data_IF_271531314490
#
_entry.id   IF_271531314490
#
_cell.length_a   1.000
_cell.length_b   1.000
_cell.length_c   1.000
_cell.angle_alpha   90.00
_cell.angle_beta   90.00
_cell.angle_gamma   90.00
#
_symmetry.space_group_name_H-M   'P 1'
#
loop_
_entity.id
_entity.type
_entity.pdbx_description
1 polymer ?
#
# COMPACT_ATOMS: atom_id res chain seq x y z
N UNK A 1 -22.67 33.45 2.71
CA UNK A 1 -22.28 32.01 2.50
C UNK A 1 -21.91 31.90 1.50
N UNK A 2 -20.34 31.45 1.29
CA UNK A 2 -20.11 31.05 0.08
C UNK A 2 -19.83 29.37 -0.28
N UNK A 3 -20.40 29.19 -1.85
CA UNK A 3 -20.63 27.48 -2.32
C UNK A 3 -19.95 26.60 -1.54
N UNK A 4 -20.26 25.62 -0.29
CA UNK A 4 -19.26 24.70 -0.18
C UNK A 4 -19.03 23.65 -0.93
N UNK A 5 -18.02 23.31 -1.49
CA UNK A 5 -17.36 21.93 -2.40
C UNK A 5 -17.48 20.96 -1.54
N UNK A 6 -18.17 19.95 -1.97
CA UNK A 6 -18.26 18.32 -1.13
C UNK A 6 -17.79 17.62 -2.46
N UNK A 7 -16.79 16.28 -1.24
CA UNK A 7 -16.22 15.03 -2.14
C UNK A 7 -17.51 14.27 -3.01
N UNK A 8 -16.92 14.23 -4.17
CA UNK A 8 -17.21 12.94 -4.93
C UNK A 8 -17.91 11.98 -4.19
N UNK A 9 -19.15 11.17 -4.82
CA UNK A 9 -19.50 9.57 -4.50
C UNK A 9 -18.60 8.59 -3.73
N UNK A 10 -17.45 8.71 -4.85
CA UNK A 10 -16.36 7.43 -4.67
C UNK A 10 -15.68 8.08 -3.35
N UNK A 11 -15.52 9.23 -2.84
CA UNK A 11 -14.90 9.76 -1.94
C UNK A 11 -15.63 9.23 -0.28
N UNK A 12 -17.05 9.88 -0.48
CA UNK A 12 -17.83 9.87 0.83
C UNK A 12 -17.98 8.55 0.85
N UNK A 13 -18.29 7.46 -0.20
CA UNK A 13 -19.12 6.06 -0.32
C UNK A 13 -18.11 4.98 -1.04
N UNK A 14 -17.23 4.92 -0.83
CA UNK A 14 -16.18 3.49 -1.82
C UNK A 14 -16.98 2.07 -1.22
N UNK A 15 -16.49 1.55 -2.87
CA UNK A 15 -17.16 0.35 -3.04
C UNK A 15 -17.11 -0.13 -1.62
N UNK A 16 -18.32 -1.19 -1.49
CA UNK A 16 -18.84 -2.17 -0.60
C UNK A 16 -17.61 -3.20 0.11
N UNK A 17 -16.26 -3.16 -0.42
CA UNK A 17 -15.59 -3.76 -0.33
C UNK A 17 -14.16 -2.97 0.51
N UNK A 18 -14.29 -1.66 0.31
CA UNK A 18 -13.57 -0.96 1.17
C UNK A 18 -14.45 -0.03 2.54
N UNK A 19 -13.58 0.19 3.28
CA UNK A 19 -13.98 0.60 4.66
C UNK A 19 -13.87 2.49 4.20
N UNK A 20 -14.73 4.03 4.80
CA UNK A 20 -15.00 5.01 4.77
C UNK A 20 -13.64 5.41 5.05
N UNK A 21 -12.66 6.17 4.74
CA UNK A 21 -11.58 7.17 5.29
C UNK A 21 -12.12 8.59 5.73
N UNK A 22 -12.14 8.12 6.93
CA UNK A 22 -12.60 9.79 7.43
C UNK A 22 -11.46 10.70 7.44
N UNK A 23 -10.21 10.41 7.63
CA UNK A 23 -9.11 11.43 7.37
C UNK A 23 -9.20 11.78 6.22
N UNK A 24 -9.25 10.64 5.08
CA UNK A 24 -9.39 11.51 3.92
C UNK A 24 -10.58 12.49 3.47
N UNK A 25 -11.61 11.97 4.01
CA UNK A 25 -12.68 13.24 3.68
C UNK A 25 -12.71 14.56 4.36
N UNK A 26 -12.27 14.24 5.67
CA UNK A 26 -11.93 15.40 6.48
C UNK A 26 -10.97 16.46 5.84
N UNK A 27 -10.27 15.83 5.39
CA UNK A 27 -8.49 16.41 4.42
C UNK A 27 -9.01 16.76 3.17
N UNK A 28 -10.35 16.12 2.65
CA UNK A 28 -10.51 16.60 1.16
C UNK A 28 -11.04 17.98 1.13
N UNK A 29 -12.47 18.03 2.42
CA UNK A 29 -13.02 19.34 2.53
C UNK A 29 -12.10 20.47 2.33
N UNK A 30 -11.44 20.39 3.83
CA UNK A 30 -10.97 21.59 4.22
C UNK A 30 -9.22 22.13 3.06
N UNK A 31 -9.18 21.08 2.05
CA UNK A 31 -8.48 21.55 0.78
C UNK A 31 -9.01 22.04 -0.19
N UNK A 32 -10.46 21.81 -0.12
CA UNK A 32 -10.92 22.50 -1.22
C UNK A 32 -12.02 23.59 -1.08
N UNK A 33 -12.30 23.87 0.13
CA UNK A 33 -12.83 24.78 0.58
C UNK A 33 -11.94 25.82 1.91
N UNK A 34 -11.86 27.30 1.52
CA UNK A 34 -11.47 28.20 2.45
C UNK A 34 -11.01 27.86 3.46
N UNK A 35 -12.63 27.80 4.54
CA UNK A 35 -12.38 26.81 5.50
C UNK A 35 -13.40 26.01 5.74
N UNK A 36 -13.49 25.26 6.46
CA UNK A 36 -15.41 24.65 7.17
C UNK A 36 -15.33 24.70 8.86
N UNK A 37 -16.28 24.25 8.83
CA UNK A 37 -17.37 24.21 10.45
C UNK A 37 -17.25 22.93 10.67
N UNK A 38 -17.45 22.87 11.74
CA UNK A 38 -17.89 21.49 12.67
C UNK A 38 -18.56 20.98 12.02
N UNK A 39 -20.17 21.69 11.82
CA UNK A 39 -21.56 21.41 11.30
C UNK A 39 -21.48 21.51 9.98
N UNK A 40 -20.13 21.34 9.25
CA UNK A 40 -20.01 20.65 7.55
C UNK A 40 -20.09 19.55 7.49
N UNK A 41 -19.87 19.17 8.77
CA UNK A 41 -18.70 17.22 8.34
C UNK A 41 -20.37 16.41 8.88
N UNK A 42 -21.23 16.95 9.74
CA UNK A 42 -22.52 16.28 10.51
C UNK A 42 -23.83 16.18 9.67
N UNK A 43 -23.78 17.10 8.89
CA UNK A 43 -25.02 17.33 7.72
C UNK A 43 -24.67 16.34 6.41
N UNK A 44 -25.64 16.18 6.05
CA UNK A 44 -26.03 15.60 4.52
C UNK A 44 -25.15 16.51 3.70
N UNK A 45 -23.86 16.26 2.58
CA UNK A 45 -23.80 14.80 2.28
C UNK A 45 -22.98 14.31 2.91
N UNK A 46 -22.09 14.94 4.03
CA UNK A 46 -21.35 13.95 4.62
C UNK A 46 -21.66 13.11 5.67
N UNK A 47 -22.42 13.14 6.69
CA UNK A 47 -22.81 12.49 7.49
C UNK A 47 -21.64 11.95 8.42
N UNK A 48 -20.55 12.35 9.09
CA UNK A 48 -19.71 11.86 10.06
C UNK A 48 -20.34 11.85 11.67
N UNK A 49 -20.42 10.74 11.97
CA UNK A 49 -20.91 10.59 13.61
C UNK A 49 -19.86 11.66 14.07
N UNK A 50 -20.70 12.11 15.30
CA UNK A 50 -19.82 12.86 15.95
C UNK A 50 -18.83 12.36 17.20
N UNK A 51 -18.46 11.40 17.40
CA UNK A 51 -17.56 10.42 18.30
C UNK A 51 -16.18 10.47 17.16
N UNK A 52 -16.74 9.50 16.16
CA UNK A 52 -15.77 9.50 14.81
C UNK A 52 -15.07 10.74 14.65
N UNK A 53 -15.98 11.72 14.32
CA UNK A 53 -15.27 13.05 13.82
C UNK A 53 -13.97 13.90 14.73
N UNK A 54 -14.76 13.55 16.24
CA UNK A 54 -13.96 14.18 16.93
C UNK A 54 -12.55 13.11 17.43
N UNK A 55 -12.37 12.32 17.58
CA UNK A 55 -11.42 11.18 17.23
C UNK A 55 -10.77 11.55 16.41
N UNK A 56 -10.72 11.72 15.19
CA UNK A 56 -10.60 12.20 13.97
C UNK A 56 -9.64 13.50 13.65
N UNK A 57 -10.07 14.72 14.45
CA UNK A 57 -10.02 15.71 14.52
C UNK A 57 -8.71 15.95 15.11
N UNK A 58 -8.80 15.23 16.57
CA UNK A 58 -8.27 15.53 17.28
C UNK A 58 -7.20 14.93 17.22
N UNK A 59 -6.72 13.66 16.16
CA UNK A 59 -5.36 12.91 16.08
C UNK A 59 -5.23 14.19 14.27
N UNK A 60 -5.71 14.29 13.92
CA UNK A 60 -5.56 15.84 12.65
C UNK A 60 -4.83 16.83 13.01
N UNK A 61 -5.27 17.22 14.46
CA UNK A 61 -4.81 18.17 14.87
C UNK A 61 -3.80 18.20 15.52
N UNK A 62 -3.28 17.06 16.41
CA UNK A 62 -2.46 16.68 17.13
C UNK A 62 -1.01 16.34 15.83
N UNK A 63 -1.33 15.93 14.97
CA UNK A 63 -0.62 15.99 13.78
C UNK A 63 -0.28 16.95 12.85
N UNK A 64 -0.70 17.94 13.41
CA UNK A 64 -0.66 19.24 12.54
C UNK A 64 -0.66 19.00 11.34
N UNK A 65 -1.80 18.34 10.83
CA UNK A 65 -2.56 18.45 9.26
C UNK A 65 -3.62 19.20 9.48
N UNK A 66 -4.55 19.35 10.02
CA UNK A 66 -5.53 20.73 10.14
C UNK A 66 -5.37 21.79 11.20
N UNK A 67 -5.91 22.69 11.23
CA UNK A 67 -5.35 23.45 12.62
C UNK A 67 -7.25 24.49 12.84
N UNK A 68 -6.96 25.06 14.29
CA UNK A 68 -8.13 26.28 14.36
C UNK A 68 -7.89 27.30 14.62
N UNK A 69 -8.29 27.56 13.11
CA UNK A 69 -7.83 29.68 13.53
C UNK A 69 -8.94 30.31 13.86
N UNK A 70 -10.56 30.02 14.05
CA UNK A 70 -10.89 30.48 14.72
C UNK A 70 -12.13 29.74 15.71
N UNK A 71 -12.70 30.40 15.64
CA UNK A 71 -14.15 29.47 16.97
C UNK A 71 -15.08 29.00 16.15
N UNK A 72 -14.90 27.63 16.02
CA UNK A 72 -15.65 26.64 15.41
C UNK A 72 -14.85 26.32 13.73
N UNK A 73 -14.02 27.04 13.26
CA UNK A 73 -13.25 27.25 12.25
C UNK A 73 -12.02 26.59 11.75
N UNK A 74 -11.85 25.85 11.19
CA UNK A 74 -10.91 24.93 10.78
C UNK A 74 -10.34 25.02 9.38
N UNK A 75 -8.80 24.85 8.57
CA UNK A 75 -8.38 25.00 7.89
C UNK A 75 -7.46 23.92 7.26
N UNK A 76 -6.91 23.49 6.60
CA UNK A 76 -5.74 22.67 6.72
C UNK A 76 -4.58 23.31 6.40
N UNK A 77 -3.04 23.02 7.09
CA UNK A 77 -1.80 23.00 7.07
C UNK A 77 -1.17 22.72 5.69
N UNK A 78 0.12 23.07 5.38
CA UNK A 78 0.74 22.88 4.33
C UNK A 78 1.17 21.11 4.39
N UNK A 79 1.18 20.89 5.62
CA UNK A 79 1.61 19.25 5.66
C UNK A 79 0.51 18.94 5.79
N UNK A 80 -1.16 18.77 6.04
CA UNK A 80 -1.96 18.59 5.50
C UNK A 80 -2.49 18.35 4.00
N UNK A 81 -2.10 19.31 3.48
CA UNK A 81 -2.30 19.38 1.94
C UNK A 81 -1.59 18.33 1.40
N UNK A 82 -0.22 17.96 1.87
CA UNK A 82 0.91 16.83 1.26
C UNK A 82 0.21 15.74 1.76
N UNK A 83 -0.70 15.32 3.10
CA UNK A 83 -1.32 14.28 3.00
C UNK A 83 -2.20 13.62 2.67
N UNK A 84 -3.08 14.59 2.47
CA UNK A 84 -4.40 14.92 1.25
C UNK A 84 -3.84 14.11 0.21
N UNK A 85 -2.99 14.72 -0.52
CA UNK A 85 -2.43 14.36 -1.85
C UNK A 85 -1.78 12.96 -1.83
N UNK A 86 -1.11 12.69 -0.69
CA UNK A 86 -0.76 11.55 -0.42
C UNK A 86 -2.01 10.09 -0.21
N UNK A 87 -2.81 10.50 0.62
CA UNK A 87 -4.47 9.83 0.48
C UNK A 87 -4.86 9.93 -1.20
N UNK A 88 -5.09 10.78 -1.65
CA UNK A 88 -5.52 10.72 -3.12
C UNK A 88 -4.72 10.34 -4.00
N UNK A 89 -3.50 9.85 -3.92
CA UNK A 89 -2.78 8.50 -4.64
C UNK A 89 -2.56 7.44 -4.06
N UNK A 90 -2.60 7.20 -3.09
CA UNK A 90 -3.07 5.42 -2.45
C UNK A 90 -3.94 4.65 -3.37
N UNK A 91 -5.16 5.73 -4.03
CA UNK A 91 -6.02 5.24 -4.60
C UNK A 91 -5.70 4.69 -6.46
N UNK A 92 -5.24 5.88 -6.59
CA UNK A 92 -4.66 5.56 -8.10
C UNK A 92 -3.32 4.73 -8.42
N UNK A 93 -2.64 4.22 -7.78
CA UNK A 93 -1.53 3.40 -8.36
C UNK A 93 -1.93 1.81 -7.85
N UNK A 94 -2.45 1.34 -8.81
CA UNK A 94 -2.53 -0.36 -8.64
C UNK A 94 -1.00 -0.49 -8.15
N UNK A 95 -0.69 -1.22 -7.40
CA UNK A 95 0.41 -1.55 -7.33
C UNK A 95 0.49 -2.78 -8.48
N UNK A 96 1.12 -2.58 -9.48
CA UNK A 96 1.45 -3.90 -10.61
C UNK A 96 2.10 -5.09 -9.65
N UNK A 97 1.26 -6.04 -8.90
CA UNK A 97 1.86 -7.36 -8.70
C UNK A 97 2.45 -8.51 -9.57
N UNK A 98 3.64 -8.99 -8.94
CA UNK A 98 4.24 -9.94 -9.56
C UNK A 98 3.46 -11.29 -9.15
N UNK A 99 2.32 -11.71 -9.64
CA UNK A 99 2.17 -13.18 -9.33
C UNK A 99 2.69 -14.64 -9.81
N UNK A 100 2.36 -15.56 -8.60
CA UNK A 100 2.57 -16.83 -9.41
C UNK A 100 2.69 -17.29 -10.80
N UNK A 101 3.56 -17.94 -11.21
CA UNK A 101 3.16 -18.80 -12.50
C UNK A 101 1.74 -20.06 -13.01
N UNK A 102 1.29 -19.74 -13.93
CA UNK A 102 0.39 -20.68 -13.98
C UNK A 102 0.80 -22.18 -12.93
N UNK A 103 1.91 -22.94 -13.40
CA UNK A 103 2.70 -24.16 -12.68
C UNK A 103 2.97 -24.41 -11.43
N UNK A 104 2.89 -22.94 -10.91
CA UNK A 104 3.03 -23.12 -9.22
C UNK A 104 1.56 -23.03 -8.59
N UNK A 105 0.68 -22.22 -9.68
CA UNK A 105 -0.93 -22.15 -8.93
C UNK A 105 -1.68 -23.68 -9.56
N UNK A 106 -0.80 -24.04 -10.74
CA UNK A 106 -1.47 -25.69 -10.82
C UNK A 106 -0.94 -26.71 -10.19
N UNK A 107 -0.15 -26.80 -9.61
CA UNK A 107 0.99 -27.43 -8.73
C UNK A 107 0.20 -28.40 -7.65
N UNK A 108 -1.06 -27.98 -7.40
CA UNK A 108 -1.35 -28.12 -5.90
C UNK A 108 -2.18 -27.32 -5.28
N UNK A 109 -2.98 -27.10 -3.89
CA UNK A 109 -3.04 -25.86 -3.50
C UNK A 109 -2.16 -25.27 -2.21
N UNK A 110 -0.64 -25.34 -2.84
CA UNK A 110 0.36 -25.16 -1.72
C UNK A 110 0.10 -23.23 -1.50
N UNK A 111 -0.63 -23.18 -0.86
CA UNK A 111 -0.75 -21.68 -0.33
C UNK A 111 0.85 -20.68 0.04
N UNK A 112 1.37 -21.86 0.63
CA UNK A 112 2.77 -21.26 1.72
C UNK A 112 3.59 -20.95 0.48
N UNK A 113 3.83 -22.07 -0.73
CA UNK A 113 4.34 -21.73 -1.87
C UNK A 113 4.09 -20.09 -2.81
N UNK A 114 2.28 -20.14 -2.23
CA UNK A 114 2.22 -19.06 -3.61
C UNK A 114 2.57 -17.56 -2.21
N UNK A 115 2.21 -17.29 -1.05
CA UNK A 115 2.07 -16.36 -0.59
C UNK A 115 4.33 -16.45 -0.36
N UNK A 116 4.97 -16.72 -0.81
CA UNK A 116 6.77 -17.09 -0.64
C UNK A 116 6.58 -16.17 -1.78
N UNK A 117 6.58 -16.84 -2.90
CA UNK A 117 6.16 -15.74 -4.29
C UNK A 117 5.64 -14.68 -3.92
N UNK A 118 4.91 -14.43 -3.69
CA UNK A 118 4.13 -13.00 -3.56
C UNK A 118 5.18 -12.14 -2.93
N UNK A 119 5.56 -12.58 -1.62
CA UNK A 119 6.58 -11.30 -0.76
C UNK A 119 7.71 -11.66 -1.26
N UNK A 120 8.14 -11.97 -2.28
CA UNK A 120 9.20 -12.28 -2.62
C UNK A 120 9.38 -11.61 -3.90
N UNK A 121 8.68 -11.52 -4.41
CA UNK A 121 8.67 -10.40 -5.96
C UNK A 121 7.90 -9.51 -5.91
N UNK A 122 7.51 -8.89 -4.67
CA UNK A 122 6.34 -7.72 -4.64
C UNK A 122 7.18 -7.06 -3.72
N UNK A 123 8.19 -6.74 -2.58
CA UNK A 123 8.73 -6.19 -1.87
C UNK A 123 8.13 -6.67 -0.56
N UNK A 124 6.90 -6.26 -0.40
CA UNK A 124 5.67 -6.47 1.00
C UNK A 124 4.48 -6.93 0.32
N UNK A 125 3.65 -7.54 1.15
CA UNK A 125 2.42 -7.79 0.31
C UNK A 125 1.67 -7.19 1.53
N UNK A 126 0.10 -6.93 1.27
CA UNK A 126 -1.07 -6.55 2.23
C UNK A 126 -1.96 -8.22 2.57
N UNK A 127 -2.76 -8.09 3.48
CA UNK A 127 -3.71 -9.18 3.48
C UNK A 127 -4.61 -9.16 2.36
N UNK A 128 -5.03 -8.02 1.49
CA UNK A 128 -5.71 -8.16 0.09
C UNK A 128 -5.40 -8.64 -0.80
N UNK A 129 -3.95 -8.17 -0.85
CA UNK A 129 -2.98 -8.78 -2.47
C UNK A 129 -3.12 -10.48 -2.03
N UNK A 130 -3.74 -11.07 -1.31
CA UNK A 130 -3.95 -12.63 -1.77
C UNK A 130 -4.86 -13.15 -1.68
N UNK A 131 -6.01 -12.59 -1.64
CA UNK A 131 -7.83 -12.63 -1.51
C UNK A 131 -8.27 -12.78 -3.08
N UNK A 132 -7.81 -11.90 -3.70
CA UNK A 132 -8.11 -11.40 -5.42
C UNK A 132 -7.42 -12.30 -6.06
N UNK A 133 -8.13 -12.09 -7.31
CA UNK A 133 -7.47 -12.83 -8.35
C UNK A 133 -6.21 -13.10 -8.61
N UNK A 134 -5.07 -13.41 -8.88
CA UNK A 134 -5.28 -15.40 -9.75
C UNK A 134 -5.02 -16.07 -8.45
N UNK A 135 -4.96 -15.53 -7.44
CA UNK A 135 -5.03 -15.98 -5.83
C UNK A 135 -5.60 -16.79 -5.51
N UNK A 136 -6.91 -15.70 -5.11
CA UNK A 136 -8.28 -15.97 -4.41
C UNK A 136 -7.90 -16.93 -3.22
N UNK A 137 -6.73 -16.93 -2.25
CA UNK A 137 -6.97 -17.45 -1.43
C UNK A 137 -8.10 -16.97 -0.31
N UNK A 138 -8.59 -18.16 0.49
CA UNK A 138 -9.73 -18.23 1.34
C UNK A 138 -8.92 -17.60 2.61
N UNK A 139 -10.10 -16.87 3.42
CA UNK A 139 -9.27 -15.98 5.13
C UNK A 139 -8.87 -17.12 5.93
N UNK A 140 -9.56 -18.43 5.89
CA UNK A 140 -9.14 -19.18 6.78
C UNK A 140 -7.57 -20.01 6.87
N UNK A 141 -7.48 -20.44 5.46
CA UNK A 141 -6.07 -21.13 4.74
C UNK A 141 -5.47 -19.92 4.80
N UNK A 142 -5.49 -18.92 4.59
CA UNK A 142 -4.38 -17.43 4.53
C UNK A 142 -4.19 -17.30 5.91
N UNK A 143 -4.81 -17.28 6.93
CA UNK A 143 -4.25 -16.76 8.52
C UNK A 143 -3.47 -18.29 8.86
N UNK A 144 -3.51 -19.64 8.28
CA UNK A 144 -3.13 -20.75 9.02
C UNK A 144 -1.62 -20.31 8.05
N UNK A 145 -1.63 -20.37 6.93
CA UNK A 145 -0.15 -20.09 6.27
C UNK A 145 0.52 -19.05 6.86
N UNK A 146 -0.19 -17.88 6.61
CA UNK A 146 0.52 -16.83 7.13
C UNK A 146 1.54 -16.82 8.80
N UNK A 147 0.31 -17.94 9.56
CA UNK A 147 0.96 -17.78 10.73
C UNK A 147 2.23 -19.17 10.73
N UNK A 148 1.80 -19.83 10.23
CA UNK A 148 2.79 -20.95 9.85
C UNK A 148 4.40 -20.58 9.18
N UNK A 149 4.29 -19.36 8.55
CA UNK A 149 5.55 -18.75 7.39
C UNK A 149 6.12 -17.75 8.21
N UNK A 150 5.28 -17.63 9.76
CA UNK A 150 5.75 -16.32 10.47
C UNK A 150 6.38 -17.14 11.48
N UNK A 151 5.72 -18.34 12.15
CA UNK A 151 6.33 -18.92 13.11
C UNK A 151 7.48 -19.74 12.86
N UNK A 152 7.43 -20.07 11.62
CA UNK A 152 8.49 -20.68 10.85
C UNK A 152 9.86 -19.65 10.35
N UNK A 153 9.71 -18.45 10.83
CA UNK A 153 10.41 -17.27 11.00
C UNK A 153 10.80 -17.04 9.05
N UNK A 154 10.25 -17.40 8.25
CA UNK A 154 9.87 -17.36 6.79
C UNK A 154 9.67 -15.80 6.55
N UNK A 155 8.68 -14.99 6.97
CA UNK A 155 7.82 -14.05 6.81
C UNK A 155 7.99 -13.15 8.10
N UNK A 156 7.45 -11.93 7.92
CA UNK A 156 7.40 -11.21 9.20
C UNK A 156 6.26 -10.44 8.92
N UNK A 157 5.63 -9.60 9.55
CA UNK A 157 4.70 -8.91 10.03
C UNK A 157 4.69 -7.51 10.81
N UNK A 158 4.93 -6.37 9.50
CA UNK A 158 5.26 -5.00 10.25
C UNK A 158 4.34 -4.01 10.03
N UNK A 159 3.52 -3.29 10.31
CA UNK A 159 2.32 -2.08 9.87
C UNK A 159 1.96 -2.64 8.94
N UNK A 160 0.88 -3.77 9.52
CA UNK A 160 -0.11 -5.02 8.32
C UNK A 160 0.39 -4.95 7.24
N UNK A 161 1.69 -5.22 6.87
CA UNK A 161 2.38 -5.65 5.65
C UNK A 161 3.14 -7.31 6.00
N UNK A 162 3.08 -8.07 4.99
CA UNK A 162 4.01 -9.46 5.45
C UNK A 162 5.33 -9.19 4.28
N UNK A 163 6.68 -9.46 4.94
CA UNK A 163 8.05 -9.16 4.16
C UNK A 163 8.50 -10.39 4.00
N UNK A 164 9.57 -10.94 3.25
CA UNK A 164 10.06 -11.42 3.30
C UNK A 164 11.29 -11.73 4.18
N UNK A 165 11.83 -12.77 4.74
CA UNK A 165 13.01 -12.55 5.87
C UNK A 165 14.22 -13.23 5.43
N UNK A 166 15.80 -12.83 5.18
CA UNK A 166 16.48 -13.85 4.79
C UNK A 166 16.28 -15.18 4.90
N UNK A 167 15.82 -16.00 6.02
CA UNK A 167 15.24 -17.73 6.07
C UNK A 167 14.06 -17.69 4.84
N UNK A 168 13.48 -16.74 4.49
CA UNK A 168 12.32 -16.98 3.47
C UNK A 168 13.05 -17.27 2.50
N UNK A 169 13.75 -16.44 2.19
CA UNK A 169 14.27 -15.87 0.54
C UNK A 169 15.31 -17.53 0.52
N UNK A 170 15.95 -18.37 1.44
CA UNK A 170 16.30 -19.71 1.03
C UNK A 170 15.37 -20.68 0.86
N UNK A 171 14.17 -20.45 1.56
CA UNK A 171 13.05 -21.39 1.26
C UNK A 171 12.18 -20.87 0.17
N UNK A 172 12.20 -19.95 -0.52
CA UNK A 172 11.77 -19.40 -1.66
C UNK A 172 12.83 -20.18 -2.62
N UNK A 173 14.03 -19.98 -3.19
CA UNK A 173 14.94 -20.77 -3.83
C UNK A 173 14.76 -22.19 -3.79
N UNK A 174 14.67 -22.79 -2.21
CA UNK A 174 14.09 -24.33 -1.86
C UNK A 174 12.84 -24.81 -2.54
N UNK A 175 11.57 -23.54 -2.27
CA UNK A 175 10.41 -23.75 -2.89
C UNK A 175 10.45 -24.21 -4.20
N UNK A 176 11.17 -23.08 -5.56
CA UNK A 176 11.25 -23.32 -6.35
C UNK A 176 11.96 -24.90 -7.04
N UNK A 177 13.11 -24.87 -6.84
CA UNK A 177 13.53 -26.56 -7.18
C UNK A 177 12.80 -27.49 -7.46
N UNK A 178 11.28 -27.94 -6.43
CA UNK A 178 9.90 -28.60 -6.71
C UNK A 178 9.59 -28.39 -7.60
N UNK A 179 9.17 -27.01 -8.21
CA UNK A 179 8.90 -26.99 -9.88
C UNK A 179 9.82 -26.58 -10.72
N UNK A 180 9.40 -27.77 -11.31
CA UNK A 180 10.08 -27.44 -12.87
C UNK A 180 10.04 -26.18 -13.92
N UNK A 181 10.49 -25.63 -12.78
CA UNK A 181 10.13 -23.72 -13.66
C UNK A 181 11.81 -24.43 -14.47
N UNK A 182 12.02 -24.16 -15.73
CA UNK A 182 13.00 -24.32 -16.64
C UNK A 182 13.86 -23.33 -15.79
N UNK A 183 15.10 -23.79 -15.85
CA UNK A 183 16.19 -22.67 -15.22
C UNK A 183 16.34 -22.12 -15.70
N UNK A 184 16.44 -21.46 -16.76
CA UNK A 184 15.86 -20.44 -17.80
C UNK A 184 15.09 -19.22 -17.75
N UNK A 185 13.51 -19.99 -17.58
CA UNK A 185 12.49 -18.78 -17.23
C UNK A 185 12.92 -18.14 -15.56
N UNK A 186 13.47 -18.95 -15.11
CA UNK A 186 14.14 -18.39 -13.40
C UNK A 186 14.92 -17.38 -14.05
N UNK A 187 16.43 -17.86 -14.93
CA UNK A 187 16.82 -16.86 -15.22
C UNK A 187 16.56 -15.52 -15.81
N UNK A 188 15.66 -15.52 -16.69
CA UNK A 188 14.94 -14.50 -17.65
C UNK A 188 13.95 -13.25 -16.88
N UNK A 189 13.31 -14.00 -15.90
CA UNK A 189 12.73 -13.50 -14.90
C UNK A 189 13.35 -12.46 -14.05
N UNK A 190 14.24 -13.12 -13.39
CA UNK A 190 15.46 -12.29 -12.67
C UNK A 190 16.44 -11.45 -13.30
N UNK A 191 16.46 -12.05 -14.69
CA UNK A 191 17.25 -10.88 -15.42
C UNK A 191 16.51 -9.73 -15.75
N UNK A 192 15.51 -9.72 -16.02
CA UNK A 192 14.67 -8.71 -16.25
C UNK A 192 14.64 -7.93 -15.11
N UNK A 193 14.54 -8.20 -13.83
CA UNK A 193 14.18 -7.96 -13.10
C UNK A 193 15.37 -6.76 -12.24
N UNK A 194 16.76 -7.54 -12.73
CA UNK A 194 17.89 -6.69 -12.45
C UNK A 194 18.31 -6.29 -13.42
N UNK A 195 17.33 -5.77 -14.74
CA UNK A 195 17.74 -4.96 -15.54
C UNK A 195 17.07 -3.44 -15.35
N UNK A 196 15.41 -4.38 -15.00
CA UNK A 196 14.54 -2.88 -14.03
C UNK A 196 15.40 -2.37 -13.03
N UNK A 197 15.69 -2.96 -12.70
CA UNK A 197 16.90 -2.39 -11.35
C UNK A 197 18.04 -1.01 -11.56
N UNK A 198 18.60 -1.54 -12.43
CA UNK A 198 19.51 -1.03 -13.15
C UNK A 198 19.28 0.16 -13.80
N UNK A 199 18.22 -0.33 -14.42
CA UNK A 199 17.45 1.17 -14.76
C UNK A 199 17.22 2.34 -13.91
N UNK A 200 16.41 1.74 -12.92
CA UNK A 200 15.97 2.65 -12.07
C UNK A 200 17.14 3.17 -11.07
N UNK A 201 18.24 2.85 -11.12
CA UNK A 201 19.44 3.19 -10.44
C UNK A 201 20.05 4.20 -11.16
N UNK A 202 20.30 3.77 -12.45
CA UNK A 202 20.91 4.50 -13.49
C UNK A 202 19.95 6.15 -13.55
N UNK A 203 18.31 5.49 -13.65
CA UNK A 203 17.89 7.12 -13.05
C UNK A 203 18.02 8.07 -12.17
N UNK A 204 18.22 7.44 -10.94
CA UNK A 204 18.55 7.86 -9.69
C UNK A 204 19.96 8.24 -10.07
N UNK A 205 20.75 8.21 -10.52
CA UNK A 205 22.32 8.65 -10.77
C UNK A 205 22.23 10.07 -11.53
N UNK A 206 21.05 10.00 -12.46
CA UNK A 206 20.86 10.82 -13.46
C UNK A 206 20.19 12.40 -12.75
N UNK A 207 18.96 11.76 -11.87
CA UNK A 207 17.85 12.44 -11.53
C UNK A 207 18.93 13.24 -9.90
N UNK A 208 19.91 12.88 -9.89
CA UNK A 208 20.78 13.68 -8.89
C UNK A 208 22.18 13.75 -9.10
N UNK A 209 22.50 14.09 -10.66
CA UNK A 209 23.71 14.29 -10.63
C UNK A 209 24.48 13.23 -10.52
N UNK A 210 24.68 12.70 -9.75
CA UNK A 210 25.96 11.83 -9.36
C UNK A 210 26.28 11.02 -10.22
N UNK A 211 28.00 11.47 -10.37
CA UNK A 211 28.47 11.39 -12.03
C UNK A 211 29.79 10.63 -11.03
N UNK A 212 30.14 10.38 -9.88
CA UNK A 212 31.56 9.72 -9.66
C UNK A 212 31.24 8.05 -9.80
N UNK A 213 32.19 7.77 -10.76
CA UNK A 213 32.10 6.27 -10.89
C UNK A 213 32.17 5.52 -10.35
N UNK A 214 32.96 5.26 -9.31
CA UNK A 214 33.23 4.84 -7.88
C UNK A 214 31.93 4.30 -7.06
N UNK A 215 31.37 5.44 -6.94
CA UNK A 215 29.94 5.23 -6.41
C UNK A 215 29.05 4.27 -7.12
N UNK A 216 28.52 4.67 -8.47
CA UNK A 216 28.40 4.18 -9.41
C UNK A 216 28.09 2.79 -9.85
N UNK A 217 29.75 2.48 -9.80
CA UNK A 217 30.09 0.94 -9.78
C UNK A 217 29.97 0.09 -8.51
N UNK A 218 29.79 0.75 -7.01
CA UNK A 218 28.85 -0.21 -6.46
C UNK A 218 27.43 -0.76 -5.72
N UNK A 219 26.99 0.34 -7.26
CA UNK A 219 25.37 0.05 -6.98
C UNK A 219 24.74 -0.44 -8.05
N UNK A 220 25.68 -0.91 -9.55
CA UNK A 220 25.08 -1.62 -10.82
C UNK A 220 26.11 -2.80 -10.88
#
# INVERSE_FOLDING_TARGET
>A
MGKLNYPSDEILNPSKQQRKNYDHIILWMLANNESCEWSNFEQQPIEIPISTLSRHFTKLIFKGFIEKFARGQYRITPKGKKKFNDLSQIGKKERKLSYPPKIILKSGRNYSHWILWMVYNNNYCKRSDFLEEPLSINQSSLSKNLSLLIERGFVIKEDGKYVITRAGKSEYSRMLQNYDLDRQTILEEEGKRIEEITNKTIQFFENYNIKDEDIQFRFL
#
